data_IF_239082334194
#
_entry.id   IF_239082334194
#
_cell.length_a   1.000
_cell.length_b   1.000
_cell.length_c   1.000
_cell.angle_alpha   90.00
_cell.angle_beta   90.00
_cell.angle_gamma   90.00
#
_symmetry.space_group_name_H-M   'P 1'
#
loop_
_entity.id
_entity.type
_entity.pdbx_description
1 polymer ?
#
# COMPACT_ATOMS: atom_id res chain seq x y z
N UNK A 1 -17.16 5.30 9.70
CA UNK A 1 -15.78 5.49 8.43
C UNK A 1 -15.76 4.69 7.66
N UNK A 2 -15.29 3.55 8.49
CA UNK A 2 -14.23 1.92 7.96
C UNK A 2 -14.78 1.26 6.92
N UNK A 3 -16.10 0.62 7.70
CA UNK A 3 -16.99 -0.22 6.67
C UNK A 3 -17.24 0.47 5.27
N UNK A 4 -17.80 1.72 5.52
CA UNK A 4 -18.35 2.74 4.34
C UNK A 4 -17.46 3.00 3.19
N UNK A 5 -15.92 2.93 3.98
CA UNK A 5 -14.72 2.75 2.38
C UNK A 5 -14.23 1.94 2.20
N UNK A 6 -14.55 0.92 3.14
CA UNK A 6 -14.07 -0.59 2.36
C UNK A 6 -15.08 -0.32 1.53
N UNK A 7 -16.60 -0.77 1.38
CA UNK A 7 -17.51 -1.01 0.29
C UNK A 7 -17.21 -0.06 -0.91
N UNK A 8 -16.89 1.30 -0.60
CA UNK A 8 -17.15 2.61 -1.80
C UNK A 8 -15.53 1.67 -2.33
N UNK A 9 -14.67 1.76 -1.82
CA UNK A 9 -12.98 1.04 -2.74
C UNK A 9 -13.17 -0.26 -3.73
N UNK A 10 -14.25 -1.46 -2.67
CA UNK A 10 -14.53 -1.92 -3.57
C UNK A 10 -15.61 -2.06 -4.53
N UNK A 11 -16.73 -0.96 -4.69
CA UNK A 11 -17.81 -1.13 -5.26
C UNK A 11 -17.52 -0.72 -7.40
N UNK A 12 -16.04 -0.26 -7.77
CA UNK A 12 -15.63 -0.29 -8.96
C UNK A 12 -14.28 -0.36 -8.91
N UNK A 13 -13.49 -0.79 -10.22
CA UNK A 13 -11.80 -0.48 -10.21
C UNK A 13 -11.41 0.36 -10.06
N UNK A 14 -12.25 1.78 -10.62
CA UNK A 14 -11.73 2.83 -10.52
C UNK A 14 -11.31 3.30 -8.91
N UNK A 15 -12.49 3.23 -8.09
CA UNK A 15 -12.28 3.30 -6.69
C UNK A 15 -11.14 2.62 -6.41
N UNK A 16 -10.91 1.44 -6.73
CA UNK A 16 -9.73 0.33 -6.05
C UNK A 16 -8.35 1.19 -6.08
N UNK A 17 -8.37 1.67 -7.57
CA UNK A 17 -7.36 2.07 -8.49
C UNK A 17 -7.17 2.82 -7.69
N UNK A 18 -7.61 4.13 -6.76
CA UNK A 18 -7.62 5.36 -6.24
C UNK A 18 -7.03 5.04 -5.28
N UNK A 19 -7.71 4.01 -4.48
CA UNK A 19 -7.39 3.20 -2.86
C UNK A 19 -5.65 2.96 -3.03
N UNK A 20 -5.14 2.07 -3.92
CA UNK A 20 -4.18 1.36 -3.99
C UNK A 20 -3.06 2.59 -4.01
N UNK A 21 -3.20 4.20 -5.13
CA UNK A 21 -2.64 4.55 -5.36
C UNK A 21 -2.06 4.98 -4.35
N UNK A 22 -3.01 5.89 -3.22
CA UNK A 22 -3.01 6.11 -1.61
C UNK A 22 -2.19 5.55 -1.20
N UNK A 23 -2.81 4.03 -0.92
CA UNK A 23 -1.71 2.78 -0.12
C UNK A 23 -0.51 3.13 -0.28
N UNK A 24 -0.30 2.52 -1.88
CA UNK A 24 1.05 2.61 -2.56
C UNK A 24 2.41 3.75 -1.76
N UNK A 25 1.67 5.18 -1.91
CA UNK A 25 2.31 5.81 -1.00
C UNK A 25 3.08 5.94 0.10
N UNK A 26 1.67 5.14 0.90
CA UNK A 26 1.75 4.62 2.63
C UNK A 26 2.02 3.43 2.81
N UNK A 27 2.37 2.48 2.15
CA UNK A 27 2.54 1.19 2.19
C UNK A 27 3.36 0.99 3.45
N UNK A 28 3.99 1.37 4.53
CA UNK A 28 4.58 0.99 5.61
C UNK A 28 3.36 1.07 6.51
N UNK A 29 2.51 1.55 6.34
CA UNK A 29 1.10 1.53 7.55
C UNK A 29 0.05 0.18 7.43
N UNK A 30 -0.54 -0.06 8.46
CA UNK A 30 -1.58 -1.23 8.47
C UNK A 30 -2.54 -1.09 7.24
N UNK A 31 -3.10 -1.77 6.56
CA UNK A 31 -4.53 -1.74 5.40
C UNK A 31 -5.38 -1.00 6.41
N UNK A 32 -5.85 -1.06 7.51
CA UNK A 32 -6.78 -0.09 8.45
C UNK A 32 -6.27 1.49 8.47
N UNK A 33 -5.55 1.27 8.66
CA UNK A 33 -4.93 2.80 8.53
C UNK A 33 -5.08 3.58 7.43
N UNK A 34 -4.38 2.78 6.15
CA UNK A 34 -4.10 3.14 5.11
C UNK A 34 -5.57 3.32 4.23
N UNK A 35 -6.74 2.48 4.71
CA UNK A 35 -8.06 2.76 4.98
C UNK A 35 -8.33 4.30 5.12
N UNK A 36 -8.49 4.20 6.42
CA UNK A 36 -8.61 5.31 7.23
C UNK A 36 -8.25 6.75 6.63
N UNK A 37 -6.82 7.21 6.37
CA UNK A 37 -6.29 7.86 5.42
C UNK A 37 -6.58 8.14 4.47
N UNK A 38 -6.70 7.34 3.34
CA UNK A 38 -7.88 7.50 2.45
C UNK A 38 -8.98 8.16 2.07
N UNK A 39 -9.78 7.44 3.32
CA UNK A 39 -11.11 8.34 3.35
C UNK A 39 -11.14 9.56 3.74
N UNK A 40 -10.16 10.18 4.43
CA UNK A 40 -10.19 11.36 4.82
C UNK A 40 -8.77 12.05 4.23
N UNK A 41 -7.55 12.06 3.83
CA UNK A 41 -7.14 12.38 2.56
C UNK A 41 -6.47 11.45 1.52
N UNK A 42 -7.30 11.27 0.22
CA UNK A 42 -7.10 10.68 -0.57
C UNK A 42 -6.04 10.83 -1.47
N UNK A 43 -5.48 12.18 -1.51
CA UNK A 43 -4.57 12.93 -1.98
C UNK A 43 -3.26 12.66 -1.09
N UNK A 44 -2.83 12.16 -0.09
CA UNK A 44 -2.13 12.23 0.76
C UNK A 44 -0.68 11.46 0.18
N UNK A 45 0.51 12.10 0.68
CA UNK A 45 1.48 11.86 -0.12
C UNK A 45 2.77 10.92 1.17
N UNK A 46 2.71 11.34 1.53
CA UNK A 46 3.50 10.71 3.24
C UNK A 46 3.30 11.32 4.18
N UNK A 47 2.50 10.61 5.31
CA UNK A 47 1.92 11.05 6.90
C UNK A 47 3.03 10.22 7.95
N UNK A 48 3.12 11.42 8.37
CA UNK A 48 3.42 10.91 10.32
C UNK A 48 2.76 11.44 11.74
N UNK A 49 2.77 10.81 12.73
CA UNK A 49 2.99 11.69 13.81
C UNK A 49 3.50 13.22 13.71
N UNK A 50 3.05 13.97 14.23
CA UNK A 50 3.69 15.28 14.78
C UNK A 50 4.63 15.52 14.97
N UNK A 51 5.15 14.39 16.24
CA UNK A 51 6.73 13.69 16.96
C UNK A 51 7.54 13.67 15.91
N UNK A 52 6.96 13.01 15.09
CA UNK A 52 7.81 12.28 14.39
C UNK A 52 7.94 13.76 12.96
N UNK A 53 7.30 14.50 12.51
CA UNK A 53 7.65 15.48 11.94
C UNK A 53 8.74 16.16 12.86
N UNK A 54 8.00 16.99 13.70
CA UNK A 54 8.99 17.49 14.29
C UNK A 54 10.26 17.05 14.78
N UNK A 55 10.56 15.63 15.81
CA UNK A 55 12.23 15.42 15.85
C UNK A 55 12.69 14.36 14.71
N UNK A 56 12.17 13.22 13.43
CA UNK A 56 12.92 13.28 12.67
C UNK A 56 13.33 13.80 11.57
N UNK A 57 12.43 14.52 11.24
CA UNK A 57 12.39 15.96 9.62
C UNK A 57 13.00 17.34 10.15
N UNK A 58 12.64 17.75 11.83
CA UNK A 58 12.61 19.00 12.02
C UNK A 58 11.70 19.92 11.39
N UNK A 59 10.23 19.26 10.94
CA UNK A 59 9.55 20.01 10.38
C UNK A 59 8.08 20.24 10.92
N UNK A 60 7.63 21.00 10.87
CA UNK A 60 6.12 21.53 11.71
C UNK A 60 5.06 21.75 11.17
N UNK A 61 4.20 20.73 11.49
CA UNK A 61 2.62 21.19 10.70
C UNK A 61 2.32 22.72 11.37
N UNK A 62 1.31 23.17 10.40
CA UNK A 62 1.40 24.14 9.80
C UNK A 62 -0.50 24.41 10.80
N UNK A 63 -0.10 25.70 11.43
CA UNK A 63 -1.39 25.95 12.15
C UNK A 63 -2.62 25.87 11.75
N UNK A 64 -3.56 25.35 12.31
CA UNK A 64 -4.90 24.62 11.31
C UNK A 64 -4.93 23.49 11.06
N UNK A 65 -4.11 22.94 10.70
CA UNK A 65 -4.06 21.60 9.58
C UNK A 65 -4.63 20.53 10.85
N UNK A 66 -5.76 20.00 9.51
CA UNK A 66 -6.72 18.65 10.43
C UNK A 66 -5.96 18.14 10.06
N UNK A 67 -5.77 17.16 11.19
CA UNK A 67 -4.94 15.54 11.45
C UNK A 67 -5.81 14.64 10.80
N UNK A 68 -5.37 13.15 10.39
CA UNK A 68 -5.97 12.75 9.70
C UNK A 68 -6.32 11.58 10.94
N UNK A 69 -7.18 11.44 11.79
CA UNK A 69 -7.27 10.34 12.55
C UNK A 69 -7.39 8.86 12.17
N UNK A 70 -6.90 8.02 12.83
CA UNK A 70 -6.67 6.83 12.81
C UNK A 70 -6.57 5.90 14.18
N UNK A 71 -6.69 4.47 14.01
CA UNK A 71 -6.77 3.93 15.34
C UNK A 71 -5.42 3.17 15.33
N UNK A 72 -4.48 3.15 16.35
CA UNK A 72 -3.45 2.28 16.92
C UNK A 72 -4.35 1.12 17.69
N UNK A 73 -3.44 0.16 17.55
CA UNK A 73 -3.79 -1.00 18.38
C UNK A 73 -2.80 -1.06 19.29
N UNK A 74 -2.59 0.12 20.49
CA UNK A 74 -1.75 -0.10 21.29
C UNK A 74 -1.60 -1.12 22.32
N UNK A 75 -3.01 -2.15 22.38
CA UNK A 75 -3.09 -3.45 23.21
C UNK A 75 -4.50 -3.97 22.64
N UNK A 76 -4.23 -5.54 22.87
CA UNK A 76 -5.58 -6.30 22.35
C UNK A 76 -6.81 -5.67 22.59
N UNK A 77 -6.70 -4.98 23.85
CA UNK A 77 -8.10 -4.64 24.86
C UNK A 77 -7.88 -2.72 24.46
N UNK A 78 -7.39 -2.55 23.90
CA UNK A 78 -7.64 -0.95 23.87
C UNK A 78 -6.99 -0.20 23.11
N UNK A 79 -8.16 0.25 21.71
CA UNK A 79 -7.64 1.39 20.44
C UNK A 79 -7.48 2.46 20.87
N UNK A 80 -6.09 3.22 20.31
CA UNK A 80 -6.03 4.64 20.76
C UNK A 80 -5.88 5.26 19.30
N UNK A 81 -6.78 6.72 19.14
CA UNK A 81 -7.08 7.39 18.33
C UNK A 81 -5.47 8.22 18.31
N UNK A 82 -4.80 8.12 16.85
CA UNK A 82 -3.73 9.06 16.96
C UNK A 82 -4.24 9.81 15.37
N UNK A 83 -3.17 10.65 15.44
CA UNK A 83 -3.37 11.81 14.28
C UNK A 83 -2.24 11.19 13.16
N UNK A 84 -2.45 11.71 12.03
CA UNK A 84 -1.18 11.64 10.98
C UNK A 84 -1.32 13.20 10.78
N UNK A 85 -0.16 13.89 10.02
CA UNK A 85 -0.63 14.60 9.29
C UNK A 85 0.37 14.56 7.71
N UNK A 86 -0.07 15.06 6.61
CA UNK A 86 0.22 14.80 5.24
C UNK A 86 1.71 16.06 5.20
N UNK A 87 2.57 15.71 4.57
CA UNK A 87 3.19 16.61 4.43
C UNK A 87 3.54 17.72 3.88
N UNK A 88 2.53 17.60 3.38
CA UNK A 88 1.97 19.41 2.57
C UNK A 88 1.57 20.11 3.97
N UNK A 89 0.88 19.61 5.36
CA UNK A 89 0.33 20.53 6.01
C UNK A 89 1.72 20.62 6.90
N UNK A 90 2.98 20.28 6.34
CA UNK A 90 3.81 20.85 7.29
C UNK A 90 4.84 21.57 6.72
N UNK A 91 5.63 22.86 7.35
CA UNK A 91 6.60 23.72 6.81
C UNK A 91 8.10 23.44 7.49
N UNK A 92 8.70 23.63 6.77
CA UNK A 92 10.45 23.44 7.01
C UNK A 92 10.84 24.61 7.94
N UNK A 93 11.87 24.23 8.86
CA UNK A 93 12.57 24.95 9.85
C UNK A 93 13.99 24.77 9.38
N UNK A 94 14.68 25.81 9.84
CA UNK A 94 16.19 25.59 9.40
C UNK A 94 16.87 24.04 9.70
N UNK A 95 16.32 23.81 10.28
CA UNK A 95 17.01 22.50 10.27
C UNK A 95 16.36 21.13 9.67
N UNK A 96 15.41 21.54 9.23
CA UNK A 96 14.69 20.37 8.22
C UNK A 96 15.87 19.32 7.41
N UNK A 97 15.19 18.01 7.49
CA UNK A 97 16.04 17.15 6.53
C UNK A 97 15.13 17.12 5.48
N UNK A 98 15.75 16.51 4.43
CA UNK A 98 15.14 16.08 3.11
C UNK A 98 13.91 14.58 4.06
N UNK A 99 12.52 14.99 3.14
CA UNK A 99 12.00 13.58 3.29
C UNK A 99 12.69 12.43 1.99
N UNK A 100 12.53 10.94 2.60
CA UNK A 100 12.68 10.37 1.66
C UNK A 100 11.47 9.99 0.81
N UNK A 101 11.01 10.94 -0.26
CA UNK A 101 10.00 10.30 -1.02
C UNK A 101 10.92 9.50 -2.35
N UNK A 102 10.46 8.43 -2.05
CA UNK A 102 11.56 7.86 -3.49
C UNK A 102 10.74 7.84 -4.82
N UNK A 103 11.46 8.37 -5.73
CA UNK A 103 11.04 8.59 -7.10
C UNK A 103 11.90 7.63 -8.05
N UNK A 104 11.47 7.36 -8.87
CA UNK A 104 12.11 6.11 -10.05
C UNK A 104 12.73 7.23 -11.02
N UNK A 105 13.87 6.67 -11.16
CA UNK A 105 15.04 7.70 -12.17
C UNK A 105 15.67 6.44 -13.20
N UNK A 106 15.48 6.56 -14.39
CA UNK A 106 16.10 5.69 -15.43
C UNK A 106 16.86 5.01 -15.09
N UNK A 107 18.65 5.67 -14.35
CA UNK A 107 19.79 5.22 -14.06
C UNK A 107 19.46 4.26 -12.83
N UNK A 108 18.49 3.81 -12.18
CA UNK A 108 18.29 2.88 -11.41
C UNK A 108 17.29 1.38 -11.69
N UNK A 109 16.90 1.63 -12.60
CA UNK A 109 16.52 0.53 -13.16
C UNK A 109 16.66 -0.91 -13.76
N UNK A 110 18.13 -1.13 -13.86
CA UNK A 110 18.79 -2.08 -13.79
C UNK A 110 19.47 -2.47 -12.37
N UNK A 111 19.34 -1.63 -11.10
CA UNK A 111 19.62 -2.53 -10.37
C UNK A 111 17.93 -2.50 -9.54
N UNK A 112 17.12 -2.10 -9.37
CA UNK A 112 15.60 -2.47 -8.96
C UNK A 112 15.40 -3.47 -9.62
N UNK A 113 15.90 -4.12 -11.06
CA UNK A 113 15.47 -5.47 -11.71
C UNK A 113 16.49 -6.15 -10.85
N UNK A 114 17.87 -5.74 -11.11
CA UNK A 114 18.43 -7.26 -10.09
C UNK A 114 18.12 -7.00 -8.43
N UNK A 115 17.58 -6.10 -7.89
CA UNK A 115 17.48 -6.34 -6.70
C UNK A 115 15.88 -7.30 -6.04
N UNK A 116 14.92 -7.03 -7.24
CA UNK A 116 13.66 -7.80 -7.80
C UNK A 116 14.41 -9.38 -8.21
N UNK A 117 15.12 -9.93 -8.72
CA UNK A 117 15.62 -11.02 -9.46
C UNK A 117 15.78 -11.49 -8.15
N UNK A 118 17.25 -11.31 -7.26
CA UNK A 118 17.61 -11.68 -6.58
C UNK A 118 16.83 -11.66 -5.04
N UNK A 119 15.93 -10.84 -5.18
CA UNK A 119 14.83 -11.06 -4.13
C UNK A 119 13.59 -12.32 -3.95
N UNK A 120 13.14 -12.34 -5.26
CA UNK A 120 11.93 -12.84 -5.54
C UNK A 120 12.12 -14.22 -6.66
N UNK A 121 13.55 -14.52 -7.10
CA UNK A 121 13.81 -14.97 -8.09
C UNK A 121 13.97 -14.98 -9.49
N UNK A 122 14.70 -15.60 -10.23
CA UNK A 122 14.67 -15.19 -11.97
C UNK A 122 13.13 -14.88 -12.60
N UNK A 123 13.23 -13.83 -13.46
CA UNK A 123 12.43 -13.39 -13.91
C UNK A 123 12.38 -13.29 -15.72
N UNK A 124 11.63 -14.17 -16.34
CA UNK A 124 11.85 -14.23 -18.03
C UNK A 124 12.00 -13.54 -18.89
N UNK A 125 11.21 -12.41 -18.42
CA UNK A 125 11.03 -11.04 -19.32
C UNK A 125 11.84 -9.52 -18.45
N UNK A 126 12.52 -9.20 -18.73
CA UNK A 126 13.39 -7.87 -18.16
C UNK A 126 13.77 -7.22 -19.25
N UNK A 127 12.66 -6.90 -20.36
CA UNK A 127 12.35 -5.80 -21.44
C UNK A 127 11.63 -4.78 -20.93
N UNK A 128 11.35 -4.84 -19.78
CA UNK A 128 10.60 -3.72 -19.03
C UNK A 128 10.06 -4.01 -17.42
N UNK A 129 10.20 -3.00 -16.56
CA UNK A 129 10.11 -2.90 -15.38
C UNK A 129 8.90 -3.13 -14.93
N UNK A 130 7.97 -3.30 -15.49
CA UNK A 130 6.27 -3.64 -15.37
C UNK A 130 6.36 -5.05 -15.45
N UNK A 131 7.16 -5.68 -16.84
CA UNK A 131 6.73 -6.90 -16.56
C UNK A 131 7.83 -7.78 -15.27
N UNK A 132 8.98 -7.35 -15.06
CA UNK A 132 9.76 -7.74 -13.99
C UNK A 132 8.92 -7.64 -12.62
N UNK A 133 8.30 -6.79 -12.44
CA UNK A 133 7.34 -6.33 -11.15
C UNK A 133 6.29 -7.59 -11.14
N UNK A 134 5.23 -7.85 -12.27
CA UNK A 134 4.41 -9.10 -12.34
C UNK A 134 4.99 -9.74 -12.18
N UNK A 135 6.26 -10.62 -12.49
CA UNK A 135 7.06 -11.78 -12.70
C UNK A 135 6.79 -11.42 -10.86
N UNK A 136 7.93 -11.20 -10.65
CA UNK A 136 8.50 -11.39 -9.04
C UNK A 136 7.25 -11.15 -8.24
N UNK A 137 6.41 -10.13 -8.63
CA UNK A 137 5.11 -10.76 -7.63
C UNK A 137 4.62 -12.01 -7.58
N UNK A 138 4.12 -12.55 -8.51
CA UNK A 138 4.23 -14.10 -9.22
C UNK A 138 4.81 -15.16 -8.31
N UNK A 139 5.84 -14.92 -8.29
CA UNK A 139 7.06 -15.74 -8.03
C UNK A 139 6.60 -15.77 -6.20
N UNK A 140 6.65 -14.19 -5.79
CA UNK A 140 6.33 -14.17 -4.24
C UNK A 140 5.22 -15.04 -3.63
N UNK A 141 3.98 -14.95 -4.40
CA UNK A 141 3.01 -15.31 -3.57
C UNK A 141 3.10 -16.84 -4.06
N UNK A 142 4.04 -17.63 -5.35
CA UNK A 142 3.64 -19.01 -5.40
C UNK A 142 4.21 -19.88 -4.38
N UNK A 143 5.07 -19.33 -3.25
CA UNK A 143 5.65 -20.17 -2.47
C UNK A 143 4.87 -20.19 -1.17
N UNK A 144 3.74 -19.13 -1.14
CA UNK A 144 2.78 -19.49 -0.23
C UNK A 144 1.38 -19.50 -0.60
N UNK A 145 1.16 -20.06 -1.83
CA UNK A 145 -0.23 -19.92 -2.38
C UNK A 145 -1.37 -20.75 -1.60
N UNK A 146 -0.90 -21.66 -1.19
CA UNK A 146 -1.42 -22.47 -0.33
C UNK A 146 -2.38 -22.28 0.88
N UNK A 147 -1.83 -21.32 1.39
CA UNK A 147 -2.04 -20.85 2.96
C UNK A 147 -3.33 -19.71 2.30
N UNK A 148 -2.51 -18.70 1.52
CA UNK A 148 -3.61 -17.59 1.23
C UNK A 148 -4.92 -18.23 0.30
N UNK A 149 -4.83 -19.08 -0.61
CA UNK A 149 -6.15 -19.51 -0.98
C UNK A 149 -7.14 -20.12 0.59
N UNK A 150 -6.17 -20.81 1.29
CA UNK A 150 -6.98 -21.42 2.04
C UNK A 150 -8.28 -20.58 3.07
N UNK A 151 -7.13 -19.11 2.99
CA UNK A 151 -7.37 -17.78 3.83
C UNK A 151 -8.80 -17.23 2.67
N UNK A 152 -8.19 -16.87 1.80
CA UNK A 152 -9.29 -16.28 0.82
C UNK A 152 -10.85 -17.51 0.54
N UNK A 153 -10.88 -18.59 0.72
CA UNK A 153 -11.78 -19.74 0.50
C UNK A 153 -12.74 -19.18 1.71
N UNK A 154 -12.23 -19.39 2.72
CA UNK A 154 -12.35 -19.07 4.36
C UNK A 154 -13.20 -17.35 4.56
N UNK A 155 -12.65 -16.51 4.00
CA UNK A 155 -13.47 -15.26 4.39
C UNK A 155 -14.28 -15.32 3.23
N UNK A 156 -14.43 -15.74 1.61
CA UNK A 156 -15.75 -15.96 1.19
C UNK A 156 -16.65 -16.99 1.06
N UNK A 157 -16.67 -17.58 1.90
CA UNK A 157 -18.19 -18.10 2.82
C UNK A 157 -19.11 -17.62 2.59
N UNK A 158 -20.18 -17.88 2.03
CA UNK A 158 -21.46 -17.12 1.99
C UNK A 158 -21.30 -16.03 0.96
N UNK A 159 -20.14 -16.14 -0.39
CA UNK A 159 -20.31 -15.39 -1.79
C UNK A 159 -20.21 -16.28 -3.18
N UNK A 160 -19.76 -15.70 -3.69
CA UNK A 160 -20.07 -16.17 -4.86
C UNK A 160 -18.38 -16.85 -4.86
N UNK A 161 -17.48 -16.84 -4.44
CA UNK A 161 -16.01 -17.25 -4.09
C UNK A 161 -16.13 -18.87 -3.58
N UNK A 162 -17.52 -19.08 -2.83
CA UNK A 162 -17.11 -20.33 -2.12
C UNK A 162 -17.79 -21.19 -3.41
N UNK A 163 -18.24 -21.06 -3.97
CA UNK A 163 -18.60 -22.00 -5.60
C UNK A 163 -17.52 -22.07 -6.39
N UNK A 164 -16.40 -21.73 -6.19
CA UNK A 164 -14.76 -21.54 -7.15
C UNK A 164 -14.54 -23.10 -6.69
N UNK A 165 -13.84 -23.63 -7.53
CA UNK A 165 -12.79 -24.85 -7.62
C UNK A 165 -11.59 -24.07 -7.57
N UNK A 166 -10.62 -25.23 -6.78
CA UNK A 166 -9.28 -24.93 -6.14
C UNK A 166 -8.15 -24.19 -7.13
N UNK A 167 -8.59 -24.62 -8.68
CA UNK A 167 -7.77 -23.74 -9.68
C UNK A 167 -8.73 -22.52 -9.92
N UNK A 168 -9.85 -22.34 -9.93
CA UNK A 168 -10.56 -21.02 -10.57
C UNK A 168 -10.12 -20.07 -8.97
N UNK A 169 -9.74 -20.75 -7.84
CA UNK A 169 -10.28 -19.59 -6.78
C UNK A 169 -8.16 -19.08 -7.03
N UNK A 170 -7.03 -20.23 -6.77
CA UNK A 170 -6.31 -19.91 -7.66
C UNK A 170 -5.69 -18.53 -8.31
N UNK A 171 -6.43 -18.89 -9.61
CA UNK A 171 -6.10 -18.22 -10.77
C UNK A 171 -6.77 -16.24 -10.45
N UNK A 172 -8.23 -16.76 -10.27
CA UNK A 172 -8.69 -15.35 -9.38
C UNK A 172 -7.73 -14.69 -8.26
N UNK A 173 -6.92 -15.38 -7.21
CA UNK A 173 -6.37 -15.07 -6.22
C UNK A 173 -5.21 -14.19 -6.59
N UNK A 174 -4.56 -15.11 -7.70
CA UNK A 174 -3.50 -14.41 -8.09
C UNK A 174 -3.17 -13.33 -9.02
N UNK A 175 -3.93 -13.55 -10.11
CA UNK A 175 -4.95 -12.25 -10.70
C UNK A 175 -5.10 -10.85 -9.55
N UNK A 176 -5.91 -10.97 -9.08
CA UNK A 176 -6.36 -9.69 -7.72
C UNK A 176 -4.95 -9.37 -7.26
N UNK A 177 -4.23 -10.42 -6.89
CA UNK A 177 -2.47 -10.01 -6.06
C UNK A 177 -1.93 -8.86 -6.98
N UNK A 178 -1.08 -9.80 -8.45
CA UNK A 178 -0.73 -9.20 -9.25
C UNK A 178 -1.11 -7.39 -9.66
N UNK A 179 -2.46 -7.84 -10.13
CA UNK A 179 -2.97 -6.55 -10.70
C UNK A 179 -2.82 -5.22 -9.92
N UNK A 180 -2.95 -5.12 -8.31
CA UNK A 180 -3.80 -4.93 -7.41
C UNK A 180 -1.88 -4.28 -6.49
N UNK A 181 -1.11 -5.16 -6.56
CA UNK A 181 0.51 -4.92 -6.51
C UNK A 181 1.50 -4.21 -7.42
N UNK A 182 0.66 -4.77 -9.08
CA UNK A 182 1.43 -4.00 -9.56
C UNK A 182 0.92 -2.81 -10.16
N UNK A 183 -0.20 -2.22 -9.93
CA UNK A 183 -0.64 -1.60 -9.86
C UNK A 183 -0.13 0.29 -9.15
N UNK A 184 -0.18 -0.82 -7.69
CA UNK A 184 0.97 -0.15 -6.21
C UNK A 184 1.98 0.47 -6.80
N UNK A 185 2.90 -0.48 -7.09
CA UNK A 185 4.35 -0.24 -7.04
C UNK A 185 4.65 0.57 -8.48
N UNK A 186 3.51 0.57 -9.77
CA UNK A 186 3.51 1.12 -11.14
C UNK A 186 3.39 2.88 -10.64
N UNK A 187 2.33 2.57 -10.14
CA UNK A 187 2.07 4.20 -9.47
C UNK A 187 3.20 5.18 -8.57
N UNK A 188 3.60 4.22 -7.99
CA UNK A 188 4.87 4.49 -6.93
C UNK A 188 5.91 4.95 -7.76
N UNK A 189 6.41 4.19 -8.79
CA UNK A 189 7.64 4.57 -9.99
C UNK A 189 7.34 5.37 -10.69
N UNK A 190 5.88 6.32 -11.23
CA UNK A 190 5.86 7.24 -11.37
C UNK A 190 5.29 6.75 -13.33
#
# INVERSE_FOLDING_TARGET
MYERTCFAVTDNPVNWQSFLKTAGRNFRLRFDEQLLIYAQRPDSTAVLEIERWNGTFGRWVNRGAKGIAVFEDADRSRQRLIHYFDISDTHESRYSRPVPIWEMRPEYEAEVIETLENTFGAVNDTTSIENVVKESIANAVEDNIADYISDFMSLGAGSDIEYLSADEANALYLELVRNSVSYMVMARLG
#
